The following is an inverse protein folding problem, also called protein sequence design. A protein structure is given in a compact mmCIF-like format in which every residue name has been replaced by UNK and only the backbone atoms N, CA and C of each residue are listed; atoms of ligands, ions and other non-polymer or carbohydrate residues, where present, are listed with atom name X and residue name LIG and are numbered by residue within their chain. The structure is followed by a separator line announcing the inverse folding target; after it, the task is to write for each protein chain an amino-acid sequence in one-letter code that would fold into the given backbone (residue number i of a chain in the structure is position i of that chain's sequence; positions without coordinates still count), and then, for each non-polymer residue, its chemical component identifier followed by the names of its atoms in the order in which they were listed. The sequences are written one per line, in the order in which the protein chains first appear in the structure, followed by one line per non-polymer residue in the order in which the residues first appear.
data_IF_492672596561
#
_entry.id   IF_492672596561
#
_cell.length_a   1.000
_cell.length_b   1.000
_cell.length_c   1.000
_cell.angle_alpha   90.00
_cell.angle_beta   90.00
_cell.angle_gamma   90.00
#
_symmetry.space_group_name_H-M   'P 1'
#
loop_
_entity.id
_entity.type
_entity.pdbx_description
1 polymer ?
#
# COMPACT_ATOMS: atom_id res chain seq x y z
N UNK A 1 10.25 7.41 -7.43
CA UNK A 1 9.17 6.51 -6.38
C UNK A 1 10.34 6.51 -4.99
N UNK A 2 11.34 5.69 -4.84
CA UNK A 2 12.20 5.82 -3.69
C UNK A 2 12.24 7.55 -2.90
N UNK A 3 11.95 8.59 -3.57
CA UNK A 3 12.20 9.79 -2.98
C UNK A 3 10.79 9.97 -1.91
N UNK A 4 9.79 9.74 -2.88
CA UNK A 4 8.59 9.90 -2.40
C UNK A 4 8.52 9.13 -1.37
N UNK A 5 8.69 7.81 -0.77
CA UNK A 5 8.11 7.04 -0.06
C UNK A 5 9.10 7.71 1.40
N UNK A 6 10.22 7.95 1.30
CA UNK A 6 10.97 8.44 2.07
C UNK A 6 10.44 9.77 3.09
N UNK A 7 10.20 10.37 1.79
CA UNK A 7 9.00 11.91 2.30
C UNK A 7 8.38 11.43 3.13
N UNK A 8 7.28 10.36 2.33
CA UNK A 8 5.78 10.23 3.29
C UNK A 8 6.88 9.48 4.38
N UNK A 9 7.58 8.43 4.72
CA UNK A 9 7.94 8.06 5.65
C UNK A 9 8.60 9.16 6.59
N UNK A 10 9.24 9.75 6.72
CA UNK A 10 9.90 11.08 7.24
C UNK A 10 8.70 11.57 7.62
N UNK A 11 7.41 12.02 7.54
CA UNK A 11 6.35 12.97 8.19
C UNK A 11 5.44 11.96 9.11
N UNK A 12 5.54 10.69 8.12
CA UNK A 12 4.43 9.61 9.27
C UNK A 12 5.24 9.67 10.40
N UNK A 13 6.37 9.16 10.42
CA UNK A 13 7.48 9.15 11.68
C UNK A 13 7.15 10.31 12.99
N UNK A 14 7.42 11.24 11.91
CA UNK A 14 7.21 12.74 13.39
C UNK A 14 5.70 12.59 13.50
N UNK A 15 4.84 11.83 13.28
CA UNK A 15 3.34 12.07 13.52
C UNK A 15 2.97 10.83 14.63
N UNK A 16 3.70 9.73 14.20
CA UNK A 16 3.51 8.13 14.73
C UNK A 16 4.56 7.83 15.47
N UNK A 17 5.33 8.37 16.55
CA UNK A 17 6.44 7.84 17.43
C UNK A 17 6.71 6.79 18.21
N UNK A 18 5.29 5.79 18.24
CA UNK A 18 5.29 4.85 18.87
C UNK A 18 5.55 3.57 17.23
N UNK A 19 5.14 3.83 16.18
CA UNK A 19 5.57 2.76 14.88
C UNK A 19 6.90 2.90 14.67
N UNK A 20 7.37 1.85 14.59
CA UNK A 20 8.67 1.42 14.08
C UNK A 20 8.57 1.02 12.29
N UNK A 21 9.16 1.79 11.39
CA UNK A 21 8.89 1.84 10.07
C UNK A 21 10.10 1.33 9.23
N UNK A 22 10.43 0.41 9.12
CA UNK A 22 11.28 -0.30 8.25
C UNK A 22 11.63 -0.32 7.18
N UNK A 23 12.04 0.16 6.08
CA UNK A 23 12.50 0.56 4.82
C UNK A 23 13.65 -0.45 4.18
N UNK A 24 13.47 -0.78 3.09
CA UNK A 24 14.30 -1.40 2.22
C UNK A 24 13.96 -1.00 0.63
N UNK A 25 14.54 0.35 0.34
CA UNK A 25 14.26 0.91 -0.62
C UNK A 25 15.46 1.20 -2.00
N UNK A 26 15.05 -0.04 -3.22
CA UNK A 26 15.80 0.60 -4.29
C UNK A 26 14.76 1.28 -5.56
N UNK A 27 15.69 2.24 -5.63
CA UNK A 27 15.14 3.66 -6.78
C UNK A 27 14.47 2.60 -7.99
N UNK A 28 13.14 2.76 -7.91
CA UNK A 28 12.59 2.60 -9.33
C UNK A 28 11.43 3.42 -9.72
N UNK A 29 11.90 3.65 -11.46
CA UNK A 29 10.19 4.49 -11.17
C UNK A 29 9.35 3.84 -11.72
N UNK A 30 8.17 3.72 -11.63
CA UNK A 30 6.52 3.67 -11.62
C UNK A 30 6.47 5.07 -13.25
N UNK A 31 5.54 3.97 -13.48
CA UNK A 31 4.74 4.69 -14.86
C UNK A 31 3.72 5.86 -14.28
N UNK A 32 4.12 6.91 -15.16
CA UNK A 32 2.84 8.16 -14.33
C UNK A 32 3.28 8.77 -13.70
N UNK A 33 1.92 9.76 -13.30
CA UNK A 33 2.65 10.97 -12.87
C UNK A 33 3.02 11.18 -10.71
N UNK A 34 3.66 11.57 -10.76
CA UNK A 34 4.12 11.83 -9.39
C UNK A 34 3.07 11.90 -8.56
N UNK A 35 1.76 12.98 -8.64
CA UNK A 35 1.07 13.18 -7.75
C UNK A 35 0.35 12.48 -7.55
N UNK A 36 -0.45 11.47 -8.81
CA UNK A 36 -1.16 10.45 -8.33
C UNK A 36 -0.55 9.45 -7.70
N UNK A 37 0.94 8.83 -7.40
CA UNK A 37 1.52 8.05 -7.07
C UNK A 37 1.99 8.61 -5.60
N UNK A 38 1.77 9.65 -5.44
CA UNK A 38 1.73 9.96 -4.20
C UNK A 38 0.93 9.89 -3.13
N UNK A 39 -0.88 10.09 -3.84
CA UNK A 39 -1.85 10.18 -3.41
C UNK A 39 -2.37 8.88 -2.90
N UNK A 40 -2.20 7.56 -4.33
CA UNK A 40 -2.11 6.31 -4.28
C UNK A 40 -0.81 6.02 -2.79
N UNK A 41 0.23 6.00 -2.95
CA UNK A 41 0.75 5.62 -1.49
C UNK A 41 0.50 5.75 -0.18
N UNK A 42 -0.23 7.58 -0.11
CA UNK A 42 0.01 7.91 1.39
C UNK A 42 -1.20 7.39 1.93
N UNK A 43 -2.62 6.83 0.48
CA UNK A 43 -3.46 6.30 1.00
C UNK A 43 -3.77 4.89 1.94
N UNK A 44 -2.03 4.49 1.10
CA UNK A 44 -1.77 2.80 1.75
C UNK A 44 -1.28 3.08 2.82
N UNK A 45 -0.33 4.06 2.99
CA UNK A 45 0.54 3.78 4.28
C UNK A 45 -0.34 4.64 5.48
N UNK A 46 -1.21 5.31 5.39
CA UNK A 46 -2.40 5.98 6.45
C UNK A 46 -2.91 4.37 6.75
N UNK A 47 -3.52 3.64 5.67
CA UNK A 47 -4.30 2.32 6.05
C UNK A 47 -3.09 1.75 6.47
N UNK A 48 -1.96 1.47 6.24
CA UNK A 48 -1.32 0.61 7.14
C UNK A 48 -0.85 0.93 8.77
N UNK A 49 -1.24 2.59 8.86
CA UNK A 49 -0.57 3.19 10.10
C UNK A 49 -1.84 2.89 10.91
N UNK A 50 -3.40 2.89 10.14
CA UNK A 50 -4.40 2.73 11.31
C UNK A 50 -4.23 1.40 11.76
N UNK A 51 -3.95 0.28 11.50
CA UNK A 51 -4.29 -1.23 11.15
C UNK A 51 -2.71 -1.68 12.08
N UNK A 52 -2.27 -1.04 12.12
CA UNK A 52 -0.81 -1.53 12.88
C UNK A 52 -0.82 -2.00 14.40
N UNK A 53 -0.18 -2.78 14.91
CA UNK A 53 0.20 -3.01 16.12
C UNK A 53 1.55 -2.26 16.87
N UNK A 54 2.27 -2.70 16.09
CA UNK A 54 3.75 -2.09 16.15
C UNK A 54 4.37 -1.49 15.15
N UNK A 55 4.35 -2.29 13.62
CA UNK A 55 5.73 -2.37 12.60
C UNK A 55 5.31 -2.48 11.16
N UNK A 56 5.66 -1.48 10.72
CA UNK A 56 5.55 -1.26 9.25
C UNK A 56 6.93 -1.31 8.48
N UNK A 57 6.74 -2.20 7.28
CA UNK A 57 7.66 -2.31 6.57
C UNK A 57 7.24 -2.27 5.14
N UNK A 58 8.46 -1.43 4.35
CA UNK A 58 7.78 -0.61 3.16
C UNK A 58 9.31 -1.25 2.59
N UNK A 59 9.00 -2.07 1.03
CA UNK A 59 10.31 -2.65 0.18
C UNK A 59 9.71 -2.46 -1.03
N UNK A 60 10.76 -1.83 -1.52
CA UNK A 60 10.65 -1.46 -2.91
C UNK A 60 12.08 -1.90 -3.86
N UNK A 61 11.33 -2.39 -4.45
CA UNK A 61 12.32 -2.85 -6.05
C UNK A 61 11.97 -2.44 -7.27
N UNK A 62 12.22 -3.08 -8.37
CA UNK A 62 11.95 -2.87 -9.40
C UNK A 62 10.57 -3.09 -10.18
N UNK A 63 9.85 -1.87 -10.09
CA UNK A 63 8.46 -2.14 -10.72
C UNK A 63 8.31 -2.78 -9.40
N UNK A 64 8.00 -2.96 -8.26
CA UNK A 64 7.35 -3.63 -7.28
C UNK A 64 7.33 -2.92 -5.64
N UNK A 65 6.50 -2.88 -5.34
CA UNK A 65 6.11 -1.92 -3.81
C UNK A 65 5.27 -3.11 -2.89
N UNK A 66 5.40 -3.26 -2.28
CA UNK A 66 5.30 -3.58 -0.67
C UNK A 66 5.28 -3.02 0.61
N UNK A 67 3.97 -2.74 1.24
CA UNK A 67 3.43 -2.54 2.26
C UNK A 67 2.98 -3.57 3.02
N UNK A 68 3.76 -3.67 4.69
CA UNK A 68 3.51 -4.75 5.28
C UNK A 68 3.18 -3.81 6.80
N UNK A 69 2.12 -4.27 7.49
CA UNK A 69 1.80 -3.97 8.88
C UNK A 69 1.50 -5.25 9.59
N UNK A 70 1.96 -4.87 10.46
CA UNK A 70 1.79 -6.24 12.01
C UNK A 70 0.46 -5.95 12.62
N UNK A 71 -0.81 -6.71 12.14
CA UNK A 71 -2.12 -6.34 12.25
C UNK A 71 -2.60 -7.37 12.16
N UNK A 72 -4.04 -7.27 12.53
CA UNK A 72 -5.07 -8.20 12.03
C UNK A 72 -5.39 -8.93 10.32
N UNK A 73 -5.53 -9.80 10.44
CA UNK A 73 -5.50 -10.31 9.23
C UNK A 73 -6.68 -9.37 8.46
N UNK A 74 -7.24 -9.55 7.03
CA UNK A 74 -8.04 -9.25 6.49
C UNK A 74 -8.92 -10.64 6.44
N UNK A 75 -10.43 -10.03 5.75
CA UNK A 75 -11.04 -11.07 5.30
C UNK A 75 -10.99 -11.67 3.65
N UNK A 76 -10.36 -12.79 4.09
CA UNK A 76 -10.39 -13.37 2.64
C UNK A 76 -11.65 -14.17 1.84
N UNK A 77 -12.69 -13.68 2.12
CA UNK A 77 -13.73 -14.38 1.68
C UNK A 77 -14.13 -13.46 0.53
N UNK A 78 -13.52 -12.21 0.40
CA UNK A 78 -13.88 -11.67 -0.76
C UNK A 78 -13.05 -10.01 -0.91
N UNK A 79 -11.63 -10.95 -1.10
CA UNK A 79 -10.43 -9.35 -1.12
C UNK A 79 -10.99 -8.73 -1.90
N UNK A 80 -11.37 -8.55 -2.99
CA UNK A 80 -11.48 -7.41 -4.02
C UNK A 80 -12.00 -6.21 -3.82
N UNK A 81 -13.20 -6.87 -2.54
CA UNK A 81 -13.98 -5.83 -1.82
C UNK A 81 -13.10 -5.00 -0.99
N UNK A 82 -12.20 -4.34 -1.11
CA UNK A 82 -11.20 -3.47 0.06
C UNK A 82 -10.95 -2.73 -0.96
N UNK A 83 -10.70 -2.94 -2.25
CA UNK A 83 -10.82 -1.37 -3.43
C UNK A 83 -11.90 -1.05 -4.08
N UNK A 84 -13.57 -1.71 -3.40
CA UNK A 84 -14.66 -0.80 -3.81
C UNK A 84 -14.69 0.50 -3.07
N UNK A 85 -15.50 1.64 -4.13
CA UNK A 85 -15.66 2.41 -3.09
C UNK A 85 -16.76 2.42 -1.41
N UNK A 86 -16.31 3.15 -0.33
CA UNK A 86 -17.52 2.91 0.50
C UNK A 86 -17.49 1.78 1.09
N UNK A 87 -16.36 0.71 0.86
CA UNK A 87 -16.18 -0.87 1.46
C UNK A 87 -16.36 -0.54 3.51
N UNK A 88 -16.58 -1.15 3.95
CA UNK A 88 -16.76 -0.72 5.26
C UNK A 88 -15.90 -2.38 5.96
N UNK A 89 -14.91 -2.24 6.13
CA UNK A 89 -14.03 -3.35 6.67
C UNK A 89 -14.47 -3.77 7.96
N UNK A 90 -13.21 -4.38 8.68
CA UNK A 90 -13.29 -5.09 10.05
C UNK A 90 -13.24 -3.77 11.15
N UNK A 91 -13.10 -3.40 10.70
CA UNK A 91 -12.90 -1.73 11.57
C UNK A 91 -13.97 -0.44 11.26
N UNK A 92 -14.28 -0.71 10.26
CA UNK A 92 -15.55 0.34 9.84
C UNK A 92 -14.64 1.54 8.82
N UNK A 93 -13.54 1.22 8.05
CA UNK A 93 -12.85 2.85 8.10
C UNK A 93 -11.87 2.67 6.53
N UNK A 94 -12.42 1.61 5.34
CA UNK A 94 -12.25 1.76 4.59
C UNK A 94 -12.38 3.28 3.40
N UNK A 95 -13.81 3.12 3.29
CA UNK A 95 -13.69 4.57 2.84
C UNK A 95 -13.58 4.52 1.20
N UNK A 96 -13.18 5.97 0.73
CA UNK A 96 -12.69 5.97 -0.66
C UNK A 96 -11.61 5.60 -0.53
N UNK A 97 -10.10 5.65 0.41
CA UNK A 97 -9.17 5.43 0.01
C UNK A 97 -8.27 4.51 -0.50
N UNK A 98 -8.68 3.24 -0.70
CA UNK A 98 -8.43 2.10 -1.38
C UNK A 98 -8.61 2.18 -2.65
N UNK A 99 -10.08 2.57 -3.02
CA UNK A 99 -10.59 2.90 -4.05
C UNK A 99 -9.46 3.88 -5.08
N UNK A 100 -9.24 4.81 -4.33
CA UNK A 100 -8.34 5.66 -5.32
C UNK A 100 -7.08 4.86 -5.44
N UNK A 101 -6.26 3.86 -4.69
CA UNK A 101 -5.46 3.08 -5.29
C UNK A 101 -5.55 1.90 -5.97
N UNK A 102 -6.76 2.05 -5.89
CA UNK A 102 -7.16 0.58 -7.48
C UNK A 102 -6.91 1.26 -8.58
N UNK A 103 -7.89 2.97 -8.64
CA UNK A 103 -7.86 3.28 -9.93
C UNK A 103 -6.47 4.03 -10.35
N UNK A 104 -5.73 4.27 -9.61
CA UNK A 104 -4.01 4.77 -9.81
C UNK A 104 -3.75 3.09 -10.33
N UNK A 105 -3.49 2.26 -9.64
CA UNK A 105 -2.59 1.31 -10.42
C UNK A 105 -3.26 1.17 -11.31
N UNK A 106 -3.87 0.59 -11.76
CA UNK A 106 -4.92 -0.29 -12.74
C UNK A 106 -4.32 0.91 -14.46
N UNK A 107 -4.78 2.62 -13.81
CA UNK A 107 -4.48 3.53 -14.91
C UNK A 107 -3.35 3.23 -15.71
N UNK A 108 -2.37 3.07 -14.67
CA UNK A 108 -0.88 3.10 -15.21
C UNK A 108 -0.39 1.63 -15.25
N UNK A 109 -1.36 0.39 -15.60
CA UNK A 109 -0.89 -0.82 -16.03
C UNK A 109 -0.04 -1.53 -14.86
N UNK A 110 -0.64 -1.22 -14.03
CA UNK A 110 0.06 -1.83 -12.64
C UNK A 110 -1.42 -2.41 -11.86
N UNK A 111 -0.88 -3.21 -10.70
CA UNK A 111 -1.91 -4.62 -10.25
C UNK A 111 -1.84 -3.87 -8.02
N UNK A 112 -2.77 -4.20 -7.74
CA UNK A 112 -2.55 -4.12 -6.23
C UNK A 112 -3.21 -5.42 -5.62
N UNK A 113 -2.62 -6.02 -4.85
CA UNK A 113 -3.09 -7.28 -3.70
C UNK A 113 -3.14 -7.20 -2.40
N UNK A 114 -4.02 -7.50 -1.49
CA UNK A 114 -3.46 -7.66 -0.25
C UNK A 114 -3.54 -9.27 0.04
N UNK A 115 -2.56 -9.24 0.83
CA UNK A 115 -2.16 -10.71 0.99
C UNK A 115 -1.78 -10.77 2.35
N UNK A 116 -2.61 -11.71 2.77
CA UNK A 116 -2.38 -12.12 4.63
C UNK A 116 -1.11 -13.02 4.64
N UNK A 117 -0.39 -12.37 5.96
CA UNK A 117 0.87 -12.71 6.14
C UNK A 117 0.88 -13.83 7.54
N UNK A 118 2.04 -14.11 7.77
CA UNK A 118 1.91 -14.84 8.86
C UNK A 118 1.58 -14.24 10.45
N UNK A 119 2.03 -12.70 10.37
CA UNK A 119 2.15 -11.78 10.90
C UNK A 119 1.70 -10.80 11.08
N UNK A 120 0.68 -10.39 9.90
CA UNK A 120 0.45 -9.38 9.49
C UNK A 120 -0.44 -9.22 8.17
N UNK A 121 -0.73 -7.96 7.47
CA UNK A 121 -0.99 -7.63 6.01
C UNK A 121 -0.06 -7.32 5.47
N UNK A 122 0.10 -7.58 3.85
CA UNK A 122 0.81 -6.66 2.91
C UNK A 122 0.26 -6.15 1.93
N UNK A 123 0.26 -5.30 1.49
CA UNK A 123 -0.39 -4.43 -0.06
C UNK A 123 0.47 -4.66 -1.16
N UNK A 124 0.57 -4.98 -2.41
CA UNK A 124 1.53 -5.45 -2.78
C UNK A 124 1.04 -4.85 -4.53
N UNK A 125 1.75 -3.71 -4.76
CA UNK A 125 1.78 -3.00 -6.25
C UNK A 125 2.89 -3.76 -6.58
N UNK A 126 2.72 -4.51 -8.36
CA UNK A 126 3.35 -4.76 -9.20
C UNK A 126 2.81 -4.31 -10.88
N UNK A 127 4.34 -4.37 -11.61
CA UNK A 127 3.79 -3.93 -12.68
C UNK A 127 3.20 -5.65 -13.58
N UNK A 128 1.33 -4.88 -14.22
CA UNK A 128 0.79 -6.02 -14.54
C UNK A 128 1.55 -6.78 -15.60
N UNK A 129 2.27 -8.24 -15.98
CA UNK A 129 2.59 -9.04 -16.66
C UNK A 129 1.43 -9.26 -17.85
N UNK A 130 1.85 -8.37 -19.23
CA UNK A 130 0.97 -8.87 -19.97
C UNK A 130 1.45 -10.36 -21.09
N UNK A 131 0.55 -10.81 -20.95
CA UNK A 131 1.34 -12.36 -21.62
C UNK A 131 1.13 -12.33 -23.17
N UNK A 132 1.90 -11.79 -23.96
CA UNK A 132 1.94 -12.22 -25.14
C UNK A 132 1.95 -13.81 -26.01
N UNK A 133 0.78 -14.13 -26.46
CA UNK A 133 1.14 -15.19 -27.03
C UNK A 133 1.11 -15.84 -28.27
#
# INVERSE_FOLDING_TARGET
MKELIEHIVFQLTAMHTQIEILTDLQDSSFKGKDDYWRICIENIIENAARYVHHEIKIILKDQYLEIFNDGEPIDNSNPESLFQPYEIGHKGQFGLGLSIVYKTVTMYGYKVEAVNRVDGVSFIIQRKISRMI
#
